data_IF_922788656052
#
_entry.id   IF_922788656052
#
_cell.length_a   1.000
_cell.length_b   1.000
_cell.length_c   1.000
_cell.angle_alpha   90.00
_cell.angle_beta   90.00
_cell.angle_gamma   90.00
#
_symmetry.space_group_name_H-M   'P 1'
#
loop_
_entity.id
_entity.type
_entity.pdbx_description
1 polymer ?
#
# COMPACT_ATOMS: atom_id res chain seq x y z
N UNK A 1 6.46 -45.95 -38.84
CA UNK A 1 5.54 -45.47 -37.75
C UNK A 1 6.24 -44.49 -36.94
N UNK A 2 6.18 -43.75 -37.06
CA UNK A 2 6.93 -42.24 -36.58
C UNK A 2 7.39 -40.90 -36.57
N UNK A 3 6.71 -40.60 -37.62
CA UNK A 3 7.03 -38.97 -37.92
C UNK A 3 5.68 -37.75 -37.46
N UNK A 4 4.73 -38.80 -37.71
CA UNK A 4 3.67 -38.26 -36.84
C UNK A 4 3.36 -38.28 -35.48
N UNK A 5 3.90 -38.98 -34.35
CA UNK A 5 4.30 -38.42 -32.82
C UNK A 5 5.37 -37.85 -33.22
N UNK A 6 6.22 -37.43 -33.23
CA UNK A 6 7.11 -36.74 -32.92
C UNK A 6 6.57 -35.17 -33.36
N UNK A 7 6.03 -34.77 -34.58
CA UNK A 7 5.59 -33.73 -34.19
C UNK A 7 4.00 -33.57 -33.33
N UNK A 8 3.42 -34.21 -33.17
CA UNK A 8 2.48 -34.28 -31.93
C UNK A 8 2.83 -34.15 -30.57
N UNK A 9 4.36 -34.71 -30.06
CA UNK A 9 4.84 -34.15 -29.26
C UNK A 9 5.53 -32.87 -28.85
N UNK A 10 5.93 -32.28 -30.42
CA UNK A 10 6.23 -30.90 -30.38
C UNK A 10 5.10 -29.80 -29.64
N UNK A 11 3.90 -30.42 -30.33
CA UNK A 11 2.66 -29.62 -30.31
C UNK A 11 2.08 -30.01 -29.09
N UNK A 12 1.80 -30.92 -28.36
CA UNK A 12 1.54 -30.79 -27.11
C UNK A 12 2.52 -30.46 -25.98
N UNK A 13 3.47 -30.52 -25.94
CA UNK A 13 4.51 -30.13 -24.84
C UNK A 13 4.49 -28.85 -24.66
N UNK A 14 3.88 -28.31 -26.11
CA UNK A 14 4.25 -26.35 -25.99
C UNK A 14 3.16 -26.06 -25.23
N UNK A 15 1.71 -26.73 -25.78
CA UNK A 15 0.53 -25.92 -25.11
C UNK A 15 0.53 -26.29 -22.95
N UNK A 16 0.95 -27.20 -22.86
CA UNK A 16 0.87 -27.20 -21.58
C UNK A 16 1.94 -25.76 -20.82
N UNK A 17 2.87 -25.08 -21.09
CA UNK A 17 3.24 -24.66 -20.64
C UNK A 17 2.97 -22.81 -21.18
N UNK A 18 1.91 -23.00 -22.25
CA UNK A 18 1.76 -21.79 -22.55
C UNK A 18 0.49 -21.41 -21.56
N UNK A 19 -0.68 -22.23 -21.29
CA UNK A 19 -1.79 -22.07 -19.99
C UNK A 19 -1.14 -21.08 -19.21
N UNK A 20 -0.38 -21.88 -18.47
CA UNK A 20 0.55 -21.31 -16.77
C UNK A 20 1.38 -20.05 -16.88
N UNK A 21 1.91 -19.80 -17.86
CA UNK A 21 2.73 -19.04 -17.83
C UNK A 21 2.05 -17.15 -18.71
N UNK A 22 1.23 -17.63 -19.32
CA UNK A 22 0.82 -16.75 -20.41
C UNK A 22 0.50 -15.45 -19.59
N UNK A 23 -0.66 -15.85 -18.31
CA UNK A 23 -0.68 -14.78 -17.78
C UNK A 23 0.05 -13.57 -17.25
N UNK A 24 1.28 -13.81 -16.45
CA UNK A 24 1.99 -13.21 -15.90
C UNK A 24 2.95 -12.50 -17.36
N UNK A 25 3.19 -13.10 -18.58
CA UNK A 25 3.72 -12.42 -19.40
C UNK A 25 2.27 -11.48 -20.07
N UNK A 26 1.28 -12.01 -20.09
CA UNK A 26 0.34 -10.71 -20.33
C UNK A 26 0.18 -9.41 -19.85
N UNK A 27 -0.02 -10.15 -18.31
CA UNK A 27 0.41 -9.01 -17.40
C UNK A 27 1.46 -8.03 -17.91
N UNK A 28 2.75 -8.25 -17.94
CA UNK A 28 3.56 -7.53 -18.62
C UNK A 28 3.64 -7.00 -19.98
N UNK A 29 2.78 -7.75 -20.97
CA UNK A 29 2.54 -6.63 -22.58
C UNK A 29 1.24 -6.12 -22.02
N UNK A 30 0.49 -5.85 -21.19
CA UNK A 30 -0.27 -4.79 -20.76
C UNK A 30 -0.10 -3.52 -20.27
N UNK A 31 1.16 -2.90 -20.10
CA UNK A 31 1.19 -1.92 -20.27
C UNK A 31 1.30 -0.97 -18.91
N UNK A 32 1.09 -1.66 -17.89
CA UNK A 32 0.55 -1.89 -16.52
C UNK A 32 1.79 -1.41 -15.81
N UNK A 33 1.87 0.20 -15.31
CA UNK A 33 2.92 1.18 -14.70
C UNK A 33 2.66 0.53 -13.33
N UNK A 34 3.72 0.35 -12.02
CA UNK A 34 3.50 0.37 -10.84
C UNK A 34 3.89 1.74 -10.72
N UNK A 35 2.92 2.25 -9.56
CA UNK A 35 2.85 3.83 -9.45
C UNK A 35 2.52 3.61 -7.80
N UNK A 36 4.01 3.99 -7.13
CA UNK A 36 4.13 3.83 -5.97
C UNK A 36 4.27 5.54 -4.80
N UNK A 37 3.33 5.85 -3.91
CA UNK A 37 3.47 7.29 -3.11
C UNK A 37 5.15 7.36 -2.62
N UNK A 38 5.47 8.12 -2.73
CA UNK A 38 6.79 8.91 -2.62
C UNK A 38 6.96 8.92 -0.89
N UNK A 39 7.68 8.49 0.00
CA UNK A 39 8.03 8.30 1.67
C UNK A 39 7.90 10.30 2.09
N UNK A 40 8.36 10.94 1.38
CA UNK A 40 7.79 12.34 1.53
C UNK A 40 6.58 12.42 2.00
N UNK A 41 5.82 12.10 1.12
CA UNK A 41 4.63 12.15 1.13
C UNK A 41 3.60 11.62 2.22
N UNK A 42 4.05 10.50 2.12
CA UNK A 42 3.25 10.02 3.23
C UNK A 42 3.59 10.45 4.40
N UNK A 43 5.00 10.73 5.06
CA UNK A 43 5.26 11.31 6.22
C UNK A 43 4.54 13.01 6.32
N UNK A 44 4.32 13.89 5.56
CA UNK A 44 3.58 14.99 5.21
C UNK A 44 1.91 14.64 5.22
N UNK A 45 1.38 13.74 5.07
CA UNK A 45 0.17 13.23 5.15
C UNK A 45 -0.09 12.82 6.73
N UNK A 46 1.09 11.92 6.89
CA UNK A 46 1.07 11.62 8.64
C UNK A 46 0.71 12.98 9.42
N UNK A 47 2.11 13.66 9.55
CA UNK A 47 2.43 15.10 9.90
C UNK A 47 0.90 15.72 9.77
N UNK A 48 0.19 16.14 9.02
CA UNK A 48 -1.15 16.63 8.48
C UNK A 48 -2.37 16.05 9.37
N UNK A 49 -2.82 14.81 9.21
CA UNK A 49 -3.47 14.18 9.92
C UNK A 49 -3.22 13.97 11.33
N UNK A 50 -2.57 13.93 11.72
CA UNK A 50 -2.06 13.90 13.16
C UNK A 50 -2.52 15.92 14.11
N UNK A 51 -2.19 16.82 13.28
CA UNK A 51 -2.65 17.79 13.56
C UNK A 51 -4.28 18.04 13.41
N UNK A 52 -4.74 17.49 12.70
CA UNK A 52 -6.04 17.84 12.36
C UNK A 52 -6.38 16.66 13.57
N UNK A 53 -6.32 15.44 13.96
CA UNK A 53 -6.54 14.80 14.96
C UNK A 53 -7.00 15.65 16.50
N UNK A 54 -5.15 16.25 16.87
CA UNK A 54 -5.10 17.06 18.09
C UNK A 54 -6.12 18.67 17.79
N UNK A 55 -6.21 19.04 16.72
CA UNK A 55 -7.23 20.37 16.21
C UNK A 55 -8.53 19.75 16.19
N UNK A 56 -9.06 18.34 16.31
CA UNK A 56 -10.29 17.60 16.49
C UNK A 56 -10.76 17.35 17.66
N UNK A 57 -9.96 17.17 18.66
CA UNK A 57 -9.71 16.69 19.86
C UNK A 57 -9.61 18.12 21.02
N UNK A 58 -9.33 19.24 20.63
CA UNK A 58 -9.21 20.10 21.75
C UNK A 58 -10.58 21.02 21.28
N UNK A 59 -11.32 20.60 20.08
CA UNK A 59 -12.76 21.65 19.93
C UNK A 59 -14.03 20.65 20.30
N UNK A 60 -14.54 22.11 21.48
CA UNK A 60 -15.63 21.87 22.16
C UNK A 60 -16.92 21.68 21.05
N UNK A 61 -18.05 21.17 21.40
CA UNK A 61 -19.21 20.77 20.62
C UNK A 61 -19.96 22.24 19.96
N UNK A 62 -19.60 23.12 20.39
CA UNK A 62 -19.91 24.63 19.58
C UNK A 62 -18.86 25.36 18.51
N UNK A 63 -17.33 24.64 18.49
CA UNK A 63 -16.98 25.56 18.00
C UNK A 63 -17.45 25.75 16.28
N UNK A 64 -16.53 26.92 16.10
CA UNK A 64 -17.42 27.19 14.08
C UNK A 64 -16.11 27.55 13.44
N UNK A 65 -15.11 27.98 14.37
CA UNK A 65 -13.78 28.21 13.95
C UNK A 65 -12.90 27.48 12.59
N UNK A 66 -12.29 27.90 11.53
CA UNK A 66 -11.66 27.09 10.83
C UNK A 66 -10.84 26.53 11.53
N UNK A 67 -10.15 25.42 11.32
CA UNK A 67 -8.76 24.89 11.71
C UNK A 67 -7.55 25.24 10.50
N UNK A 68 -6.51 25.73 11.67
CA UNK A 68 -5.79 26.51 11.57
C UNK A 68 -4.63 25.41 11.78
N UNK A 69 -3.73 24.85 10.31
CA UNK A 69 -2.71 23.54 10.47
C UNK A 69 -1.63 24.70 10.97
N UNK A 70 -0.85 24.22 12.03
CA UNK A 70 0.46 24.93 12.09
C UNK A 70 1.36 24.12 11.69
N UNK A 71 2.87 24.69 11.65
CA UNK A 71 4.53 23.96 11.56
C UNK A 71 3.96 22.91 11.99
N UNK A 72 4.30 21.55 11.90
CA UNK A 72 4.13 19.93 13.17
C UNK A 72 5.48 19.97 13.41
N UNK A 73 5.81 20.21 14.79
CA UNK A 73 7.19 20.01 15.24
C UNK A 73 7.70 18.15 15.30
N UNK A 74 7.21 17.59 14.84
CA UNK A 74 7.25 16.08 14.81
C UNK A 74 8.63 15.62 14.36
N UNK A 75 9.66 15.93 14.83
CA UNK A 75 10.69 15.21 14.13
C UNK A 75 10.61 14.00 13.53
N UNK A 76 10.87 13.28 14.39
CA UNK A 76 10.63 11.52 14.07
C UNK A 76 10.27 11.53 12.37
N UNK A 77 8.87 12.10 11.79
CA UNK A 77 8.16 12.43 10.88
C UNK A 77 8.78 12.71 9.46
N UNK A 78 9.68 14.05 10.19
CA UNK A 78 10.33 14.80 9.31
C UNK A 78 11.61 14.06 8.82
N UNK A 79 12.40 13.66 9.57
CA UNK A 79 13.84 13.14 9.31
C UNK A 79 14.06 11.29 9.71
N UNK A 80 12.77 11.17 9.94
CA UNK A 80 13.13 9.29 10.72
C UNK A 80 12.29 8.31 9.35
N UNK A 81 12.92 7.43 9.51
CA UNK A 81 12.44 6.19 8.62
C UNK A 81 11.30 6.22 8.87
N UNK A 82 10.29 5.55 7.79
CA UNK A 82 8.84 5.57 7.73
C UNK A 82 9.21 3.93 8.48
N UNK A 83 7.69 3.88 9.12
CA UNK A 83 7.13 3.13 10.02
C UNK A 83 7.25 1.89 9.39
N UNK A 84 7.71 0.43 10.39
CA UNK A 84 7.55 -0.94 9.87
C UNK A 84 6.31 -1.50 8.62
N UNK A 85 5.36 -0.81 9.56
CA UNK A 85 4.35 -1.37 9.02
C UNK A 85 3.84 -0.10 7.77
N UNK A 86 4.09 0.60 7.54
CA UNK A 86 3.96 0.77 5.94
C UNK A 86 5.07 0.47 4.75
N UNK A 87 6.18 0.56 5.59
CA UNK A 87 7.08 -0.64 4.66
C UNK A 87 6.21 -1.96 4.28
N UNK A 88 6.11 -2.80 5.22
CA UNK A 88 5.23 -4.28 5.22
C UNK A 88 3.77 -3.87 4.36
N UNK A 89 3.20 -2.99 4.09
CA UNK A 89 2.25 -2.23 3.62
C UNK A 89 2.65 -2.32 1.82
N UNK A 90 3.70 -1.51 1.50
CA UNK A 90 4.34 -1.51 0.25
C UNK A 90 4.39 -2.92 -0.82
N UNK A 91 4.73 -3.76 0.29
CA UNK A 91 4.61 -5.09 -0.67
C UNK A 91 3.41 -5.90 -0.57
N UNK A 92 2.08 -5.76 -0.56
CA UNK A 92 0.94 -5.59 0.05
C UNK A 92 0.10 -4.97 -1.54
N UNK A 93 0.66 -4.50 -2.69
CA UNK A 93 -0.24 -4.01 -3.56
C UNK A 93 -1.88 -4.40 -3.73
N UNK A 94 -2.28 -5.34 -3.35
CA UNK A 94 -3.73 -6.02 -3.29
C UNK A 94 -4.21 -5.73 -1.88
N UNK A 95 -3.92 -4.69 -1.48
CA UNK A 95 -4.22 -3.78 0.08
C UNK A 95 -4.91 -2.76 -0.21
N UNK A 96 -4.25 -2.42 -1.68
CA UNK A 96 -5.08 -1.10 -1.99
C UNK A 96 -6.05 -1.24 -2.80
N UNK A 97 -7.82 -0.05 -2.17
CA UNK A 97 -8.56 -0.72 -3.16
C UNK A 97 -9.11 0.10 -4.29
N UNK A 98 -7.55 0.51 -4.54
CA UNK A 98 -7.50 1.04 -6.50
C UNK A 98 -6.95 0.24 -7.28
N UNK A 99 -6.48 -0.93 -6.77
CA UNK A 99 -6.15 -1.91 -7.35
C UNK A 99 -7.19 -3.29 -7.69
N UNK A 100 -8.37 -2.39 -7.77
CA UNK A 100 -9.81 -3.78 -7.85
C UNK A 100 -10.16 -4.83 -6.95
N UNK A 101 -9.04 -5.24 -5.99
CA UNK A 101 -10.00 -6.31 -5.29
C UNK A 101 -9.23 -5.57 -3.93
N UNK A 102 -10.37 -5.25 -3.15
CA UNK A 102 -10.56 -4.67 -1.60
C UNK A 102 -10.84 -6.36 -0.44
N UNK A 103 -8.69 -6.45 -0.16
CA UNK A 103 -8.40 -7.93 0.62
C UNK A 103 -8.56 -7.19 1.76
N UNK A 104 -9.32 -6.89 2.38
CA UNK A 104 -9.61 -7.20 3.52
C UNK A 104 -8.86 -8.40 4.61
N UNK A 105 -7.79 -8.42 4.86
CA UNK A 105 -7.66 -9.70 5.61
C UNK A 105 -7.05 -9.33 7.23
N UNK A 106 -6.84 -10.31 7.85
CA UNK A 106 -6.20 -9.88 9.10
C UNK A 106 -4.96 -8.93 9.43
N UNK A 107 -4.01 -9.60 8.02
CA UNK A 107 -2.40 -8.68 8.11
C UNK A 107 -2.63 -7.23 8.01
N UNK A 108 -3.55 -7.04 7.40
CA UNK A 108 -3.66 -5.71 6.74
C UNK A 108 -4.07 -4.79 8.35
N UNK A 109 -5.28 -5.84 8.65
CA UNK A 109 -5.96 -5.02 9.89
C UNK A 109 -4.37 -4.61 10.98
N UNK A 110 -3.59 -5.90 11.00
CA UNK A 110 -2.67 -5.95 12.08
C UNK A 110 -1.84 -5.00 11.96
N UNK A 111 -1.28 -4.90 10.64
CA UNK A 111 -0.55 -3.20 10.22
C UNK A 111 -0.96 -2.08 10.48
N UNK A 112 -2.38 -2.04 10.15
CA UNK A 112 -2.70 -0.60 10.51
C UNK A 112 -3.49 -0.24 11.98
N UNK A 113 -3.83 -1.57 12.77
CA UNK A 113 -2.97 -1.18 14.45
C UNK A 113 -1.87 -0.65 14.57
N UNK A 114 -1.00 -1.84 14.46
CA UNK A 114 0.53 -1.41 14.54
C UNK A 114 0.68 -0.30 14.36
N UNK A 115 0.43 0.36 13.37
CA UNK A 115 0.75 2.31 12.38
C UNK A 115 -0.41 3.16 13.36
N UNK A 116 -1.06 2.67 13.73
CA UNK A 116 -2.32 3.63 14.74
C UNK A 116 -1.26 3.38 16.32
N UNK A 117 -0.93 2.90 17.25
CA UNK A 117 -0.38 2.57 18.01
C UNK A 117 1.00 3.38 17.71
N UNK A 118 1.85 3.47 16.62
CA UNK A 118 2.91 4.01 17.02
C UNK A 118 2.62 5.71 16.13
N UNK A 119 1.47 6.18 16.00
CA UNK A 119 0.78 7.79 15.58
C UNK A 119 0.20 7.86 17.13
N UNK A 120 0.01 7.30 17.88
CA UNK A 120 -0.70 7.39 18.96
C UNK A 120 0.89 7.44 20.61
N UNK A 121 1.52 6.80 20.45
CA UNK A 121 3.45 7.05 21.14
C UNK A 121 3.68 8.13 21.18
N UNK A 122 3.95 8.37 19.67
CA UNK A 122 4.89 9.80 19.53
C UNK A 122 3.94 11.24 19.80
N UNK A 123 2.68 11.00 20.14
CA UNK A 123 1.89 11.99 20.93
C UNK A 123 2.37 12.34 22.05
N UNK A 124 2.83 11.50 23.26
CA UNK A 124 3.39 11.44 24.51
C UNK A 124 4.54 12.06 25.17
N UNK A 125 5.40 11.81 24.05
CA UNK A 125 6.81 12.52 24.16
C UNK A 125 6.66 14.68 23.76
#
# INVERSE_FOLDING_TARGET
LGAAAALGALAGGAWQTVGHYGSRLLGKLKGARELTVNDAVLRLLALRQRQLLAALQTRGHAAVEAIRLETPEDKQWREGKLPEALRKARAHPEWSSLNGRRVGGSDRQEQIDALAELLESGRRE
#
